data_IF_306722176482
#
_entry.id   IF_306722176482
#
_cell.length_a   1.000
_cell.length_b   1.000
_cell.length_c   1.000
_cell.angle_alpha   90.00
_cell.angle_beta   90.00
_cell.angle_gamma   90.00
#
_symmetry.space_group_name_H-M   'P 1'
#
loop_
_entity.id
_entity.type
_entity.pdbx_description
1 polymer ?
#
# COMPACT_ATOMS: atom_id res chain seq x y z
N UNK A 1 -2.39 4.46 16.82
CA UNK A 1 -0.69 3.67 16.60
C UNK A 1 -1.69 2.31 14.87
N UNK A 2 -1.05 2.27 14.16
CA UNK A 2 -1.78 1.22 13.01
C UNK A 2 -1.17 -0.34 13.88
N UNK A 3 -2.33 -0.80 13.54
CA UNK A 3 -1.30 -2.45 14.02
C UNK A 3 -1.15 -3.35 12.66
N UNK A 4 -0.97 -4.48 12.89
CA UNK A 4 -1.07 -5.51 11.42
C UNK A 4 -1.71 -6.70 12.22
N UNK A 5 -2.70 -6.76 11.14
CA UNK A 5 -4.32 -7.28 11.93
C UNK A 5 -4.01 -8.93 10.47
N UNK A 6 -4.61 -9.87 10.80
CA UNK A 6 -5.14 -10.62 10.01
C UNK A 6 -6.20 -11.21 10.08
N UNK A 7 -6.56 -11.38 8.72
CA UNK A 7 -8.22 -11.80 8.16
C UNK A 7 -8.23 -13.20 7.33
N UNK A 8 -8.11 -13.93 8.31
CA UNK A 8 -8.45 -15.46 7.31
C UNK A 8 -9.67 -16.09 7.41
N UNK A 9 -9.96 -16.64 5.70
CA UNK A 9 -11.33 -16.92 5.51
C UNK A 9 -11.57 -17.63 4.19
N UNK A 10 -12.74 -18.05 3.79
CA UNK A 10 -13.11 -18.49 2.51
C UNK A 10 -13.27 -16.47 1.39
N UNK A 11 -12.42 -16.83 0.34
CA UNK A 11 -13.00 -15.59 -0.57
C UNK A 11 -14.13 -15.68 -1.41
N UNK A 12 -15.39 -15.00 -1.02
CA UNK A 12 -17.23 -15.53 -1.49
C UNK A 12 -16.93 -14.91 -2.97
N UNK A 13 -16.62 -13.60 -2.86
CA UNK A 13 -16.93 -12.68 -4.05
C UNK A 13 -15.84 -11.47 -4.49
N UNK A 14 -15.40 -11.26 -5.49
CA UNK A 14 -14.18 -10.95 -6.11
C UNK A 14 -14.79 -9.89 -7.13
N UNK A 15 -14.67 -8.39 -7.47
CA UNK A 15 -15.53 -7.61 -8.30
C UNK A 15 -14.29 -6.95 -8.39
N UNK A 16 -13.80 -6.26 -10.29
CA UNK A 16 -13.08 -6.10 -10.68
C UNK A 16 -13.56 -4.69 -11.34
N UNK A 17 -13.19 -3.35 -11.24
CA UNK A 17 -12.91 -2.47 -11.49
C UNK A 17 -11.93 -1.66 -12.53
N UNK A 18 -12.10 -1.35 -13.81
CA UNK A 18 -11.15 -0.74 -14.62
C UNK A 18 -11.60 0.97 -14.90
N UNK A 19 -10.56 1.92 -14.99
CA UNK A 19 -10.97 3.17 -14.85
C UNK A 19 -11.57 3.87 -13.85
N UNK A 20 -11.10 3.93 -12.77
CA UNK A 20 -11.46 4.05 -11.49
C UNK A 20 -10.67 5.43 -11.30
N UNK A 21 -12.02 6.17 -10.89
CA UNK A 21 -11.57 8.31 -10.98
C UNK A 21 -10.46 8.45 -9.84
N UNK A 22 -9.59 8.95 -10.07
CA UNK A 22 -8.59 8.92 -8.90
C UNK A 22 -9.42 10.46 -8.70
N UNK A 23 -9.26 10.15 -6.83
CA UNK A 23 -8.94 11.29 -6.71
C UNK A 23 -8.14 12.66 -6.84
N UNK A 24 -8.08 13.75 -6.94
CA UNK A 24 -6.58 14.65 -7.12
C UNK A 24 -5.51 14.47 -6.70
N UNK A 25 -5.60 14.31 -5.51
CA UNK A 25 -4.41 13.79 -4.11
C UNK A 25 -4.02 12.35 -4.41
N UNK A 26 -4.89 11.47 -5.12
CA UNK A 26 -4.36 10.10 -4.44
C UNK A 26 -4.08 9.31 -5.77
N UNK A 27 -2.69 8.74 -6.22
CA UNK A 27 -2.14 8.34 -7.25
C UNK A 27 -2.20 6.77 -6.80
N UNK A 28 -2.92 6.00 -7.76
CA UNK A 28 -3.02 4.46 -7.79
C UNK A 28 -1.98 3.62 -9.00
N UNK A 29 -1.03 3.49 -9.03
CA UNK A 29 0.09 3.00 -10.27
C UNK A 29 -0.99 1.56 -10.93
N UNK A 30 -1.60 0.76 -10.17
CA UNK A 30 -2.61 -0.11 -10.98
C UNK A 30 -3.72 0.07 -12.04
N UNK A 31 -3.97 1.15 -11.75
CA UNK A 31 -5.32 2.06 -12.36
C UNK A 31 -6.79 1.02 -12.21
N UNK A 32 -6.60 -0.14 -11.78
CA UNK A 32 -7.53 -1.04 -11.40
C UNK A 32 -7.70 -1.26 -10.24
N UNK A 33 -9.11 -1.49 -9.16
CA UNK A 33 -9.47 -1.64 -8.41
C UNK A 33 -10.12 -2.92 -8.10
N UNK A 34 -9.68 -3.77 -7.08
CA UNK A 34 -10.54 -4.93 -6.76
C UNK A 34 -11.03 -5.16 -5.73
N UNK A 35 -12.11 -5.12 -5.56
CA UNK A 35 -12.97 -5.17 -4.22
C UNK A 35 -13.27 -7.09 -4.14
N UNK A 36 -13.08 -7.01 -2.77
CA UNK A 36 -12.49 -8.65 -1.98
C UNK A 36 -13.61 -8.57 -1.23
N UNK A 37 -14.82 -9.85 -0.81
CA UNK A 37 -15.10 -9.91 0.58
C UNK A 37 -14.71 -11.55 0.88
N UNK A 38 -14.07 -11.54 2.17
CA UNK A 38 -13.65 -12.49 2.93
C UNK A 38 -14.47 -12.70 3.63
N UNK A 39 -14.94 -13.97 3.98
CA UNK A 39 -15.94 -14.23 4.54
C UNK A 39 -15.32 -15.19 5.86
N UNK A 40 -14.99 -13.98 6.86
CA UNK A 40 -14.10 -14.85 7.94
C UNK A 40 -13.89 -15.50 8.80
N UNK A 41 -13.23 -16.67 8.98
CA UNK A 41 -13.54 -17.49 9.85
C UNK A 41 -14.22 -17.11 10.88
N UNK A 42 -13.82 -17.01 11.82
CA UNK A 42 -13.90 -15.91 13.26
C UNK A 42 -14.30 -14.76 13.01
N UNK A 43 -15.38 -14.36 12.83
CA UNK A 43 -16.05 -12.78 12.72
C UNK A 43 -16.52 -12.41 11.67
N UNK A 44 -17.54 -11.01 11.52
CA UNK A 44 -18.09 -10.70 10.61
C UNK A 44 -17.13 -10.72 9.03
N UNK A 45 -17.67 -10.76 7.88
CA UNK A 45 -17.59 -10.90 6.52
C UNK A 45 -16.85 -9.09 6.29
N UNK A 46 -15.80 -9.46 5.81
CA UNK A 46 -14.51 -8.60 5.44
C UNK A 46 -14.35 -7.48 3.98
N UNK A 47 -15.03 -6.72 3.51
CA UNK A 47 -15.29 -6.34 2.60
C UNK A 47 -13.83 -5.33 2.66
N UNK A 48 -12.57 -5.96 1.46
CA UNK A 48 -11.28 -5.52 1.26
C UNK A 48 -11.30 -4.89 -0.37
N UNK A 49 -10.52 -3.29 -0.09
CA UNK A 49 -10.44 -2.65 -1.50
C UNK A 49 -9.24 -2.55 -1.92
N UNK A 50 -8.42 -3.67 -2.76
CA UNK A 50 -7.26 -3.47 -3.39
C UNK A 50 -6.90 -2.85 -4.64
N UNK A 51 -5.87 -2.19 -4.72
CA UNK A 51 -5.45 -1.19 -6.11
C UNK A 51 -4.63 -2.61 -6.98
N UNK A 52 -4.80 -3.22 -7.65
CA UNK A 52 -3.49 -4.18 -8.49
C UNK A 52 -4.19 -4.71 -9.39
N UNK A 53 -3.02 -4.92 -10.37
CA UNK A 53 -3.48 -5.80 -11.66
C UNK A 53 -3.74 -7.68 -11.78
N UNK A 54 -2.66 -8.13 -10.37
CA UNK A 54 -2.62 -9.55 -10.13
C UNK A 54 -3.53 -9.36 -8.92
N UNK A 55 -3.69 -10.67 -9.11
CA UNK A 55 -4.37 -11.06 -7.80
C UNK A 55 -4.94 -12.96 -7.89
N UNK A 56 -3.85 -13.66 -7.02
CA UNK A 56 -3.30 -14.71 -7.18
C UNK A 56 -4.71 -15.65 -6.80
N UNK A 57 -5.53 -15.34 -6.20
CA UNK A 57 -7.01 -15.37 -5.17
C UNK A 57 -8.50 -15.51 -6.07
N UNK A 58 -9.09 -16.49 -6.30
CA UNK A 58 -10.60 -16.45 -7.09
C UNK A 58 -11.20 -16.90 -5.87
N UNK A 59 -12.82 -16.97 -6.43
CA UNK A 59 -13.62 -17.16 -5.34
C UNK A 59 -14.11 -18.77 -5.29
N UNK A 60 -14.05 -18.73 -3.56
CA UNK A 60 -13.96 -20.36 -3.13
C UNK A 60 -12.72 -20.55 -2.54
N UNK A 61 -11.57 -19.66 -2.63
CA UNK A 61 -10.47 -19.98 -2.46
C UNK A 61 -9.97 -19.55 -0.91
N UNK A 62 -9.47 -20.26 0.05
CA UNK A 62 -9.24 -20.00 1.70
C UNK A 62 -8.27 -19.62 1.44
N UNK A 63 -8.28 -17.96 1.96
CA UNK A 63 -6.80 -16.71 1.98
C UNK A 63 -6.78 -16.10 3.48
N UNK A 64 -5.27 -15.81 3.43
CA UNK A 64 -5.28 -15.27 4.59
C UNK A 64 -4.58 -13.57 4.16
N UNK A 65 -5.85 -12.77 4.14
CA UNK A 65 -5.36 -11.18 3.96
C UNK A 65 -4.95 -10.88 5.79
N UNK A 66 -3.55 -10.05 5.41
CA UNK A 66 -2.68 -8.91 6.17
C UNK A 66 -2.83 -7.75 5.80
N UNK A 67 -3.87 -6.90 6.91
CA UNK A 67 -3.97 -5.79 7.03
C UNK A 67 -3.39 -5.12 7.98
N UNK A 68 -2.80 -3.90 7.52
CA UNK A 68 -2.46 -2.66 8.47
C UNK A 68 -3.24 -1.48 8.59
N UNK A 69 -3.73 -1.01 9.61
CA UNK A 69 -4.70 -0.76 10.14
C UNK A 69 -6.18 -0.95 9.02
N UNK A 70 -6.67 0.01 8.27
CA UNK A 70 -7.76 -0.83 6.88
C UNK A 70 -7.22 -0.95 5.60
N UNK A 71 -5.75 -0.62 5.97
CA UNK A 71 -5.18 -1.42 4.56
C UNK A 71 -4.75 -2.35 4.34
N UNK A 72 -4.95 -3.29 3.26
CA UNK A 72 -4.15 -4.24 3.06
C UNK A 72 -3.19 -4.34 1.82
N UNK A 73 -2.50 -4.99 3.23
CA UNK A 73 -1.15 -5.20 2.96
C UNK A 73 -0.23 -6.34 2.14
N UNK A 74 -1.07 -7.37 2.45
CA UNK A 74 -0.75 -8.47 1.50
C UNK A 74 -2.04 -10.05 1.53
N UNK A 75 -2.10 -10.74 0.98
CA UNK A 75 -2.75 -11.81 0.75
C UNK A 75 -2.10 -12.96 0.47
N UNK A 76 -2.39 -14.32 1.21
CA UNK A 76 -1.74 -15.31 1.04
C UNK A 76 -3.18 -16.53 1.23
N UNK A 77 -2.63 -17.33 -0.40
CA UNK A 77 -4.10 -17.98 -0.83
C UNK A 77 -3.33 -19.63 -0.30
N UNK A 78 -4.23 -20.29 0.76
CA UNK A 78 -3.60 -21.80 0.98
C UNK A 78 -4.37 -22.20 -0.24
N UNK A 79 -5.40 -21.90 -1.11
CA UNK A 79 -5.27 -22.99 -1.85
C UNK A 79 -4.70 -23.23 -2.98
N UNK A 80 -3.70 -22.71 -3.40
CA UNK A 80 -2.29 -22.73 -4.56
C UNK A 80 -1.29 -22.44 -4.19
N UNK A 81 -1.12 -21.97 -2.56
CA UNK A 81 0.13 -21.67 -2.04
C UNK A 81 0.55 -20.24 -2.32
N UNK A 82 0.18 -19.78 -2.98
CA UNK A 82 0.69 -18.14 -3.84
C UNK A 82 0.25 -17.30 -2.75
N UNK A 83 1.59 -16.10 -3.10
CA UNK A 83 0.94 -14.74 -2.36
C UNK A 83 1.18 -13.52 -3.31
N UNK A 84 0.72 -13.06 -2.72
CA UNK A 84 1.02 -11.40 -2.97
C UNK A 84 1.03 -9.96 -2.10
N UNK A 85 2.26 -9.31 -2.06
CA UNK A 85 2.59 -8.23 -1.45
C UNK A 85 2.17 -6.89 -2.22
N UNK A 86 0.77 -6.47 -1.84
CA UNK A 86 0.49 -5.07 -2.70
C UNK A 86 1.47 -4.29 -2.48
N UNK A 87 1.88 -3.93 -1.25
CA UNK A 87 2.73 -2.97 -1.62
C UNK A 87 4.32 -2.97 -2.38
N UNK A 88 4.47 -4.15 -2.98
CA UNK A 88 5.75 -4.12 -3.78
C UNK A 88 5.40 -4.33 -5.18
N UNK A 89 4.13 -4.70 -5.68
CA UNK A 89 3.52 -5.02 -6.79
C UNK A 89 2.87 -3.70 -7.21
N UNK A 90 2.49 -2.96 -6.41
CA UNK A 90 1.91 -1.63 -6.89
C UNK A 90 2.26 -0.57 -5.48
N UNK A 91 3.29 0.18 -6.02
CA UNK A 91 3.76 0.59 -4.47
C UNK A 91 3.31 2.44 -4.36
N UNK A 92 2.42 2.77 -3.65
CA UNK A 92 1.82 4.20 -3.59
C UNK A 92 2.95 4.90 -3.95
N UNK A 93 2.58 6.10 -4.85
CA UNK A 93 3.78 7.21 -5.47
C UNK A 93 4.46 8.00 -4.10
N UNK A 94 5.87 8.17 -4.28
CA UNK A 94 6.27 9.01 -3.24
C UNK A 94 5.71 10.21 -3.44
N UNK A 95 5.70 10.69 -4.48
CA UNK A 95 5.19 12.03 -5.13
C UNK A 95 3.77 11.89 -5.70
N UNK A 96 2.91 12.91 -5.02
CA UNK A 96 1.56 13.06 -5.32
C UNK A 96 1.37 14.15 -6.25
N UNK A 97 0.41 14.56 -6.70
CA UNK A 97 -0.03 15.68 -7.30
C UNK A 97 0.00 17.37 -6.57
N UNK A 98 -0.75 16.75 -5.37
CA UNK A 98 -0.90 17.34 -3.93
C UNK A 98 0.63 18.35 -3.70
N UNK A 99 1.67 17.47 -3.74
CA UNK A 99 2.63 18.02 -3.13
C UNK A 99 3.46 19.15 -4.42
N UNK A 100 3.31 18.79 -5.87
CA UNK A 100 3.04 19.18 -6.60
C UNK A 100 2.26 20.66 -7.08
N UNK A 101 0.79 20.65 -6.51
CA UNK A 101 0.04 21.76 -6.25
C UNK A 101 0.37 22.63 -4.76
N UNK A 102 0.83 21.91 -4.36
CA UNK A 102 1.66 23.08 -2.84
C UNK A 102 3.11 23.55 -3.45
N UNK A 103 3.83 22.84 -3.99
CA UNK A 103 5.79 23.52 -4.34
C UNK A 103 4.96 24.98 -5.19
N UNK A 104 3.91 24.68 -6.57
CA UNK A 104 3.66 25.70 -7.31
C UNK A 104 3.40 26.86 -6.33
N UNK A 105 2.25 26.76 -5.45
CA UNK A 105 1.25 27.57 -4.89
C UNK A 105 2.73 28.24 -3.63
N UNK A 106 3.33 27.59 -2.97
CA UNK A 106 4.62 28.43 -2.41
C UNK A 106 5.53 29.42 -3.68
N UNK A 107 5.87 28.54 -4.55
CA UNK A 107 6.98 29.27 -5.26
C UNK A 107 6.35 30.59 -5.63
N UNK A 108 4.59 30.40 -6.38
CA UNK A 108 4.21 31.47 -7.17
C UNK A 108 3.83 32.76 -5.91
N UNK A 109 3.89 32.72 -4.57
CA UNK A 109 3.79 33.22 -3.35
C UNK A 109 5.51 34.02 -3.21
N UNK A 110 6.28 32.93 -3.11
CA UNK A 110 7.60 33.48 -3.25
C UNK A 110 7.82 34.89 -4.49
N UNK A 111 7.55 33.96 -5.44
CA UNK A 111 7.70 35.13 -6.38
C UNK A 111 7.17 36.78 -6.56
N UNK A 112 5.63 36.54 -5.56
CA UNK A 112 4.74 37.52 -5.71
C UNK A 112 5.52 38.55 -4.35
N UNK A 113 6.20 38.18 -3.54
CA UNK A 113 6.62 38.24 -2.46
C UNK A 113 7.90 39.03 -2.67
N UNK A 114 8.53 38.73 -3.48
CA UNK A 114 9.84 39.07 -4.59
C UNK A 114 9.33 40.29 -4.82
N UNK A 115 8.12 40.51 -6.00
CA UNK A 115 8.24 41.07 -6.45
C UNK A 115 7.62 42.65 -6.20
N UNK A 116 6.68 42.22 -4.44
CA UNK A 116 6.20 43.54 -3.86
C UNK A 116 6.75 44.16 -2.26
N UNK A 117 6.91 42.80 -1.96
CA UNK A 117 7.72 43.93 -0.65
C UNK A 117 9.65 43.88 -0.99
N UNK A 118 10.42 42.35 -1.01
CA UNK A 118 11.48 42.55 -1.09
C UNK A 118 12.24 41.20 -1.19
N UNK A 119 14.03 41.58 -1.77
CA UNK A 119 14.62 40.10 -2.22
C UNK A 119 14.11 38.56 -1.00
N UNK A 120 14.41 39.32 0.42
CA UNK A 120 14.85 38.11 1.26
C UNK A 120 13.39 36.91 0.79
N UNK A 121 12.15 37.59 0.49
CA UNK A 121 11.37 36.28 -0.01
C UNK A 121 12.07 35.11 -1.03
N UNK A 122 12.94 35.08 -1.94
CA UNK A 122 13.73 34.05 -2.58
C UNK A 122 14.20 33.28 -2.27
N UNK A 123 15.51 34.15 -1.01
CA UNK A 123 16.26 33.71 -0.19
C UNK A 123 15.82 32.33 0.86
N UNK A 124 14.37 32.89 1.71
CA UNK A 124 13.49 31.90 2.66
C UNK A 124 13.02 30.70 1.37
N UNK A 125 12.23 31.06 0.46
CA UNK A 125 11.56 30.74 -0.18
C UNK A 125 11.77 29.42 -0.42
N UNK A 126 12.93 29.00 -1.39
CA UNK A 126 13.69 28.11 -2.07
C UNK A 126 14.12 27.06 -1.09
N UNK A 127 14.37 27.44 -0.20
CA UNK A 127 15.45 26.34 0.73
C UNK A 127 14.14 25.41 1.60
N UNK A 128 13.71 26.42 2.02
CA UNK A 128 12.06 25.92 2.64
C UNK A 128 11.38 25.05 1.64
N UNK A 129 11.42 24.98 0.24
CA UNK A 129 10.46 24.42 -0.39
C UNK A 129 11.29 22.93 -0.39
N UNK A 130 12.89 22.96 -0.78
CA UNK A 130 13.87 21.89 -0.97
C UNK A 130 13.78 21.30 0.49
N UNK A 131 13.94 21.51 1.62
CA UNK A 131 13.77 21.15 2.96
C UNK A 131 12.85 19.92 2.95
N UNK A 132 11.72 21.26 2.91
CA UNK A 132 10.00 20.43 2.94
C UNK A 132 10.14 19.10 2.21
N UNK A 133 10.34 18.92 1.02
CA UNK A 133 10.26 18.37 -0.39
C UNK A 133 11.33 17.16 0.34
N UNK A 134 12.11 17.39 0.70
CA UNK A 134 13.41 16.48 1.24
C UNK A 134 12.96 15.85 2.13
N UNK A 135 12.10 16.25 3.22
CA UNK A 135 11.17 15.52 4.59
C UNK A 135 10.66 14.86 4.52
N UNK A 136 9.08 15.34 3.43
CA UNK A 136 8.12 14.31 2.80
C UNK A 136 8.30 13.00 2.36
N UNK A 137 9.50 13.61 1.11
CA UNK A 137 9.62 12.14 0.56
C UNK A 137 10.46 11.33 1.53
N UNK A 138 11.63 11.66 2.35
CA UNK A 138 12.32 10.59 3.12
C UNK A 138 11.51 9.91 4.40
N UNK A 139 10.51 10.18 4.94
CA UNK A 139 9.62 10.11 5.82
C UNK A 139 9.03 8.95 5.05
N UNK A 140 8.09 8.87 3.83
CA UNK A 140 7.35 8.24 3.31
C UNK A 140 8.23 7.31 2.44
N UNK A 141 9.45 6.94 2.28
CA UNK A 141 10.17 6.23 1.99
C UNK A 141 10.56 5.12 3.27
N UNK A 142 11.23 6.10 4.26
CA UNK A 142 11.53 5.30 5.27
C UNK A 142 10.09 4.63 5.84
N UNK A 143 9.12 5.36 5.78
CA UNK A 143 7.72 4.33 6.12
C UNK A 143 7.37 3.57 5.20
N UNK A 144 7.70 3.27 4.16
CA UNK A 144 7.25 2.30 2.91
C UNK A 144 8.45 1.14 3.57
N UNK A 145 9.77 1.77 4.01
CA UNK A 145 10.98 0.38 3.65
C UNK A 145 10.48 -0.43 5.11
N UNK A 146 9.73 0.51 6.32
CA UNK A 146 9.77 -0.44 7.51
C UNK A 146 8.15 -1.07 7.03
N UNK A 147 7.70 -0.96 6.61
CA UNK A 147 6.45 -1.69 6.70
C UNK A 147 6.62 -2.42 5.59
N UNK A 148 7.38 -2.16 4.24
CA UNK A 148 7.79 -3.59 3.82
C UNK A 148 8.39 -4.75 4.81
N UNK A 149 9.19 -4.07 4.96
CA UNK A 149 9.78 -5.71 5.48
C UNK A 149 9.02 -6.15 6.45
N UNK A 150 8.24 -5.44 7.18
CA UNK A 150 7.33 -6.01 8.23
C UNK A 150 6.25 -6.59 7.66
N UNK A 151 5.73 -6.77 6.68
CA UNK A 151 4.63 -7.18 5.73
C UNK A 151 5.72 -8.94 5.21
N UNK A 152 6.81 -8.50 4.55
CA UNK A 152 7.48 -9.58 4.26
C UNK A 152 8.18 -10.66 5.09
N UNK A 153 8.36 -10.34 6.35
CA UNK A 153 8.40 -11.23 7.48
C UNK A 153 7.44 -11.89 8.04
N UNK A 154 5.91 -11.24 8.10
CA UNK A 154 4.90 -11.71 8.21
C UNK A 154 4.33 -12.80 7.29
N UNK A 155 4.25 -12.45 6.11
CA UNK A 155 3.79 -13.65 4.61
C UNK A 155 4.94 -14.41 4.92
N UNK A 156 5.81 -14.44 5.15
CA UNK A 156 7.38 -15.48 5.35
C UNK A 156 6.83 -16.25 6.35
N UNK A 157 6.57 -15.63 7.44
CA UNK A 157 5.68 -16.48 8.44
C UNK A 157 4.56 -17.97 8.19
N UNK A 158 3.80 -17.40 7.55
CA UNK A 158 2.67 -17.44 7.38
C UNK A 158 2.93 -18.96 5.66
N UNK A 159 4.19 -18.38 4.75
CA UNK A 159 4.01 -19.10 3.96
C UNK A 159 4.90 -20.93 4.62
N UNK A 160 5.96 -20.23 5.43
CA UNK A 160 6.38 -21.61 6.50
C UNK A 160 5.35 -22.33 6.96
N UNK A 161 4.64 -21.53 8.06
CA UNK A 161 3.62 -22.61 8.25
C UNK A 161 2.59 -23.16 7.92
N UNK A 162 2.15 -22.74 6.15
CA UNK A 162 1.65 -23.49 5.41
C UNK A 162 2.32 -24.44 4.63
N UNK A 163 3.50 -24.96 4.61
CA UNK A 163 4.52 -25.85 4.29
C UNK A 163 4.07 -26.96 4.57
N UNK A 164 3.63 -28.66 4.55
CA UNK A 164 3.86 -29.64 4.97
C UNK A 164 5.10 -29.75 5.30
N UNK A 165 4.77 -30.03 6.96
CA UNK A 165 5.78 -30.11 7.69
C UNK A 165 6.86 -31.72 6.50
N UNK A 166 7.94 -31.66 6.31
CA UNK A 166 8.25 -32.53 5.79
C UNK A 166 8.52 -33.91 6.52
N UNK A 167 7.63 -34.68 6.13
CA UNK A 167 7.79 -36.34 7.19
C UNK A 167 8.69 -36.84 6.61
N UNK A 168 9.85 -36.88 7.76
CA UNK A 168 11.32 -37.74 7.57
C UNK A 168 10.70 -39.33 6.70
N UNK A 169 10.72 -39.31 6.20
CA UNK A 169 9.96 -41.22 5.54
C UNK A 169 12.07 -41.69 5.91
N UNK A 170 11.54 -42.53 7.38
CA UNK A 170 12.72 -43.23 7.21
C UNK A 170 12.54 -44.62 6.68
N UNK A 171 13.54 -44.50 5.81
CA UNK A 171 13.96 -45.80 4.58
C UNK A 171 14.37 -46.59 5.60
N UNK A 172 13.79 -47.80 5.63
CA UNK A 172 14.05 -48.84 5.97
C UNK A 172 14.95 -49.94 5.21
#
# INVERSE_FOLDING_TARGET
MRSFQWVSGELIEVQRFINVPMRWCEQYPARERRELWIKAIDGPDVKLVVHTRFLPARRGHDVDALLFGDLPVGLFNHSTGDQIKFLRTDPPLVWRRCDAAWIAGVTAACVAGFALLSWPWLLVGVPAVVLRTMLVVGVRMLWRWSVRAKVDAALAAVARAAQPRPRLRRVK
#
